data_IF_663688972223
#
_entry.id   IF_663688972223
#
_cell.length_a   1.000
_cell.length_b   1.000
_cell.length_c   1.000
_cell.angle_alpha   90.00
_cell.angle_beta   90.00
_cell.angle_gamma   90.00
#
_symmetry.space_group_name_H-M   'P 1'
#
loop_
_entity.id
_entity.type
_entity.pdbx_description
1 polymer ?
#
# COMPACT_ATOMS: atom_id res chain seq x y z
N UNK A 1 7.52 -20.64 -13.34
CA UNK A 1 6.91 -21.40 -14.50
C UNK A 1 5.73 -22.13 -14.29
N UNK A 2 5.51 -23.21 -13.52
CA UNK A 2 4.30 -24.13 -13.19
C UNK A 2 2.94 -22.71 -12.84
N UNK A 3 3.39 -21.97 -11.74
CA UNK A 3 2.59 -21.00 -11.15
C UNK A 3 1.98 -20.38 -12.08
N UNK A 4 3.10 -20.05 -12.87
CA UNK A 4 2.12 -19.08 -14.25
C UNK A 4 1.01 -19.98 -15.09
N UNK A 5 1.70 -20.68 -15.87
CA UNK A 5 0.47 -22.08 -16.34
C UNK A 5 -0.15 -22.46 -16.09
N UNK A 6 -0.31 -22.65 -14.43
CA UNK A 6 -1.44 -23.05 -13.66
C UNK A 6 -2.38 -21.32 -13.46
N UNK A 7 -1.89 -20.32 -13.45
CA UNK A 7 -2.91 -18.94 -13.42
C UNK A 7 -3.50 -18.73 -14.75
N UNK A 8 -2.71 -18.86 -15.88
CA UNK A 8 -3.16 -18.64 -16.78
C UNK A 8 -4.03 -19.57 -18.07
N UNK A 9 -3.98 -21.07 -17.34
CA UNK A 9 -4.31 -22.14 -17.78
C UNK A 9 -6.11 -22.60 -17.32
N UNK A 10 -6.27 -22.06 -15.57
CA UNK A 10 -7.30 -22.66 -14.96
C UNK A 10 -8.32 -21.39 -15.25
N UNK A 11 -9.85 -21.89 -15.83
CA UNK A 11 -10.88 -21.13 -16.14
C UNK A 11 -11.45 -20.36 -14.96
N UNK A 12 -11.68 -21.23 -13.81
CA UNK A 12 -11.65 -20.15 -12.65
C UNK A 12 -11.18 -19.01 -12.42
N UNK A 13 -9.65 -18.58 -13.08
CA UNK A 13 -8.80 -17.30 -12.28
C UNK A 13 -9.56 -16.39 -12.94
N UNK A 14 -9.88 -15.02 -12.03
CA UNK A 14 -10.00 -13.82 -12.62
C UNK A 14 -8.48 -13.41 -13.18
N UNK A 15 -7.64 -13.74 -12.96
CA UNK A 15 -6.24 -13.38 -13.22
C UNK A 15 -5.96 -13.98 -14.64
N UNK A 16 -6.32 -14.32 -15.50
CA UNK A 16 -6.34 -15.14 -16.46
C UNK A 16 -5.68 -13.98 -18.11
N UNK A 17 -6.28 -12.90 -17.64
CA UNK A 17 -5.51 -11.89 -18.08
C UNK A 17 -5.03 -10.73 -17.78
N UNK A 18 -4.51 -10.99 -16.58
CA UNK A 18 -3.38 -9.97 -15.80
C UNK A 18 -2.18 -10.08 -16.40
N UNK A 19 -1.69 -8.78 -16.28
CA UNK A 19 0.19 -9.64 -16.55
C UNK A 19 0.41 -9.60 -15.57
N UNK A 20 1.79 -10.79 -15.79
CA UNK A 20 2.62 -11.27 -15.02
C UNK A 20 4.10 -11.13 -14.87
N UNK A 21 4.89 -10.40 -14.13
CA UNK A 21 5.85 -10.04 -14.28
C UNK A 21 6.72 -10.98 -13.38
N UNK A 22 7.88 -11.75 -14.04
CA UNK A 22 8.55 -12.83 -13.42
C UNK A 22 9.92 -11.29 -12.56
N UNK A 23 9.86 -11.63 -11.45
CA UNK A 23 10.77 -11.14 -10.31
C UNK A 23 12.27 -12.21 -10.16
N UNK A 24 13.29 -11.91 -10.10
CA UNK A 24 14.41 -12.84 -9.93
C UNK A 24 15.56 -12.35 -9.87
N UNK A 25 16.50 -12.82 -8.98
CA UNK A 25 17.85 -12.84 -8.73
C UNK A 25 18.84 -13.11 -9.71
N UNK A 26 18.24 -13.72 -11.07
CA UNK A 26 19.10 -14.02 -12.11
C UNK A 26 19.19 -12.90 -13.26
N UNK A 27 20.25 -12.05 -12.85
CA UNK A 27 20.76 -11.27 -13.73
C UNK A 27 20.99 -11.62 -15.38
N UNK A 28 21.20 -12.53 -15.67
CA UNK A 28 22.20 -13.40 -16.85
C UNK A 28 21.97 -12.62 -18.15
N UNK A 29 22.38 -12.45 -19.00
CA UNK A 29 22.05 -12.17 -20.16
C UNK A 29 21.22 -12.70 -21.39
N UNK A 30 20.27 -12.30 -21.64
CA UNK A 30 19.50 -13.75 -21.92
C UNK A 30 18.65 -13.81 -21.15
N UNK A 31 18.44 -13.44 -19.51
CA UNK A 31 17.43 -14.41 -19.19
C UNK A 31 15.86 -13.43 -19.12
N UNK A 32 15.80 -12.42 -19.69
CA UNK A 32 14.56 -11.78 -20.43
C UNK A 32 13.97 -12.82 -21.56
N UNK A 33 14.65 -12.76 -22.47
CA UNK A 33 14.05 -13.87 -23.03
C UNK A 33 13.55 -14.62 -22.82
N UNK A 34 14.01 -15.50 -22.12
CA UNK A 34 13.63 -16.84 -21.73
C UNK A 34 12.22 -16.55 -20.85
N UNK A 35 11.97 -15.86 -20.14
CA UNK A 35 11.21 -15.64 -19.44
C UNK A 35 9.78 -15.75 -19.93
N UNK A 36 10.06 -14.01 -21.23
CA UNK A 36 8.91 -13.80 -22.27
C UNK A 36 8.46 -15.29 -23.08
N UNK A 37 9.45 -16.27 -23.21
CA UNK A 37 9.30 -17.34 -23.73
C UNK A 37 8.37 -18.39 -22.89
N UNK A 38 8.49 -18.72 -22.12
CA UNK A 38 7.88 -18.96 -20.93
C UNK A 38 6.29 -18.86 -20.48
N UNK A 39 6.22 -17.25 -21.26
CA UNK A 39 5.13 -16.78 -20.87
C UNK A 39 4.92 -15.40 -20.18
N UNK A 40 5.73 -15.04 -19.53
CA UNK A 40 5.85 -13.80 -18.65
C UNK A 40 5.54 -12.94 -19.96
N UNK A 41 4.92 -11.91 -18.99
CA UNK A 41 4.49 -10.43 -19.65
C UNK A 41 5.80 -9.44 -19.99
N UNK A 42 6.27 -9.45 -18.63
CA UNK A 42 7.97 -8.96 -18.40
C UNK A 42 8.57 -9.29 -17.54
N UNK A 43 9.79 -9.16 -16.95
CA UNK A 43 10.85 -9.45 -16.26
C UNK A 43 11.60 -8.22 -15.83
N UNK A 44 11.50 -8.16 -13.94
CA UNK A 44 12.34 -7.17 -13.31
C UNK A 44 13.80 -8.31 -12.20
N UNK A 45 14.99 -7.83 -12.51
CA UNK A 45 15.92 -8.34 -12.12
C UNK A 45 15.83 -7.97 -10.30
N UNK A 46 16.30 -8.57 -9.18
CA UNK A 46 16.49 -8.17 -7.74
C UNK A 46 18.67 -7.91 -7.87
N UNK A 47 18.29 -6.47 -7.04
CA UNK A 47 17.79 -5.66 -5.99
C UNK A 47 16.88 -4.77 -7.12
N UNK A 48 15.33 -4.71 -7.17
CA UNK A 48 14.47 -4.24 -7.68
C UNK A 48 15.08 -2.70 -7.68
N UNK A 49 14.92 -1.80 -8.92
CA UNK A 49 15.06 -1.05 -8.83
C UNK A 49 13.44 -0.09 -9.12
N UNK A 50 13.32 1.01 -7.97
CA UNK A 50 12.26 2.06 -8.00
C UNK A 50 11.45 1.99 -9.66
N UNK A 51 12.71 2.70 -9.87
CA UNK A 51 12.33 3.11 -11.63
C UNK A 51 12.08 2.69 -12.67
N UNK A 52 12.78 1.02 -12.34
CA UNK A 52 12.92 0.31 -13.30
C UNK A 52 11.32 -0.76 -13.08
N UNK A 53 10.51 -0.58 -12.17
CA UNK A 53 9.34 -1.03 -11.61
C UNK A 53 8.37 -0.21 -11.78
N UNK A 54 8.20 1.18 -11.81
CA UNK A 54 7.16 1.89 -12.14
C UNK A 54 7.38 1.94 -13.94
N UNK A 55 8.76 1.96 -14.27
CA UNK A 55 8.42 2.01 -15.66
C UNK A 55 7.77 0.46 -16.47
N UNK A 56 8.07 -0.87 -15.53
CA UNK A 56 7.27 -1.79 -15.82
C UNK A 56 5.59 -1.87 -15.42
N UNK A 57 5.26 -1.38 -14.64
CA UNK A 57 3.88 -0.83 -14.01
C UNK A 57 3.09 0.12 -14.98
N UNK A 58 4.01 1.23 -15.41
CA UNK A 58 3.24 1.89 -16.32
C UNK A 58 3.31 1.05 -17.57
N UNK A 59 4.12 0.64 -18.19
CA UNK A 59 3.74 -0.24 -19.32
C UNK A 59 2.79 -1.37 -19.57
N UNK A 60 2.31 -1.81 -18.10
CA UNK A 60 1.46 -2.92 -18.24
C UNK A 60 0.00 -2.42 -17.72
N UNK A 61 -0.18 -1.35 -17.27
CA UNK A 61 -1.04 -0.35 -16.19
C UNK A 61 -2.41 -0.49 -17.96
N UNK A 62 -3.45 -0.15 -17.85
CA UNK A 62 -4.67 0.38 -18.30
C UNK A 62 -4.34 1.85 -17.91
N UNK A 63 -4.15 3.12 -19.64
CA UNK A 63 -3.97 4.20 -19.12
C UNK A 63 -4.97 4.92 -17.66
N UNK A 64 -6.22 4.42 -17.88
CA UNK A 64 -7.49 4.62 -17.11
C UNK A 64 -6.67 4.40 -15.52
N UNK A 65 -5.92 3.61 -15.12
CA UNK A 65 -5.15 3.41 -14.18
C UNK A 65 -4.09 4.25 -13.77
N UNK A 66 -3.89 4.90 -14.58
CA UNK A 66 -1.84 5.96 -14.36
C UNK A 66 -2.85 7.32 -14.22
N UNK A 67 -2.66 7.45 -13.65
CA UNK A 67 -3.26 9.37 -12.25
C UNK A 67 -2.39 10.02 -13.35
N UNK A 68 -2.72 11.38 -13.79
CA UNK A 68 -2.11 12.13 -13.81
C UNK A 68 -1.78 12.79 -13.00
N UNK A 69 -0.48 12.85 -12.45
CA UNK A 69 0.20 13.56 -11.63
C UNK A 69 0.14 14.94 -12.24
N UNK A 70 -0.71 15.79 -11.90
CA UNK A 70 -0.89 17.36 -11.92
C UNK A 70 0.47 17.95 -11.23
N UNK A 71 1.74 18.62 -11.77
CA UNK A 71 2.52 19.31 -11.14
C UNK A 71 1.71 19.96 -9.60
N UNK A 72 1.54 19.61 -9.18
CA UNK A 72 1.04 20.67 -7.80
C UNK A 72 2.23 20.32 -6.81
N UNK A 73 2.91 21.60 -7.01
CA UNK A 73 4.33 22.05 -6.78
C UNK A 73 4.05 22.95 -5.39
N UNK A 74 2.85 22.05 -4.73
CA UNK A 74 3.18 21.99 -2.77
C UNK A 74 4.61 21.36 -2.29
N UNK A 75 5.50 22.25 -2.17
CA UNK A 75 6.45 21.81 -0.91
C UNK A 75 6.16 20.93 -0.07
N UNK A 76 6.36 19.90 -0.41
CA UNK A 76 5.83 18.86 0.21
C UNK A 76 6.83 19.03 1.94
N UNK A 77 6.82 19.68 3.08
CA UNK A 77 7.54 19.29 4.42
C UNK A 77 7.54 18.11 4.94
N UNK A 78 7.87 17.23 5.35
CA UNK A 78 8.21 16.37 6.15
C UNK A 78 8.37 16.74 7.53
N UNK A 79 7.29 15.46 8.40
CA UNK A 79 7.51 16.11 10.14
C UNK A 79 8.86 15.92 10.36
N UNK A 80 9.08 16.77 11.66
CA UNK A 80 9.96 16.08 12.38
C UNK A 80 10.41 14.74 12.77
N UNK A 81 11.09 13.52 12.60
CA UNK A 81 11.10 12.63 13.31
C UNK A 81 12.57 12.12 13.69
N UNK A 82 12.40 11.04 14.79
CA UNK A 82 13.79 10.57 15.31
C UNK A 82 13.71 9.16 14.76
N UNK A 83 12.79 8.34 14.42
CA UNK A 83 13.15 7.08 14.32
C UNK A 83 12.81 6.26 12.92
N UNK A 84 12.80 7.41 11.49
CA UNK A 84 12.35 7.29 10.21
C UNK A 84 13.86 8.53 9.86
N UNK A 85 14.90 7.71 9.29
CA UNK A 85 16.19 7.97 8.27
C UNK A 85 15.53 8.56 7.03
N UNK A 86 14.57 9.87 6.83
CA UNK A 86 14.06 10.57 5.44
C UNK A 86 14.92 10.08 4.63
N UNK A 87 16.41 10.98 4.99
CA UNK A 87 17.15 10.45 4.00
C UNK A 87 17.97 9.49 3.04
N UNK A 88 18.19 8.58 4.22
CA UNK A 88 18.13 6.91 3.63
C UNK A 88 16.74 6.33 2.70
N UNK A 89 15.65 6.44 3.43
CA UNK A 89 14.29 6.09 2.53
C UNK A 89 14.37 6.61 1.57
N UNK A 90 14.62 8.12 0.95
CA UNK A 90 14.14 9.12 -0.31
C UNK A 90 15.50 8.44 -0.91
N UNK A 91 16.83 7.75 -0.60
CA UNK A 91 17.73 7.80 -1.51
C UNK A 91 16.99 6.36 -2.49
N UNK A 92 16.05 5.57 -1.53
CA UNK A 92 15.59 4.60 -2.74
C UNK A 92 14.54 4.76 -3.24
N UNK A 93 13.48 5.72 -2.61
CA UNK A 93 12.30 5.42 -3.25
C UNK A 93 12.06 6.86 -4.25
N UNK A 94 12.84 7.90 -4.00
CA UNK A 94 13.23 9.77 -4.86
C UNK A 94 11.93 9.98 -5.19
N UNK A 95 10.76 9.66 -4.35
CA UNK A 95 9.39 10.08 -4.45
C UNK A 95 8.65 10.55 -2.79
N UNK A 96 8.52 11.87 -2.89
CA UNK A 96 8.38 12.27 -1.44
C UNK A 96 7.13 11.74 -0.96
N UNK A 97 5.94 11.93 -2.17
CA UNK A 97 4.19 11.31 -1.64
C UNK A 97 4.20 10.11 -1.51
N UNK A 98 5.08 9.07 -2.63
CA UNK A 98 5.45 7.48 -2.29
C UNK A 98 5.61 7.34 -0.93
N UNK A 99 6.82 8.01 -0.68
CA UNK A 99 7.92 7.72 0.71
C UNK A 99 6.44 7.85 2.28
N UNK A 100 5.26 9.18 2.08
CA UNK A 100 4.94 9.19 2.61
C UNK A 100 3.98 7.95 3.04
N UNK A 101 3.12 7.67 1.71
CA UNK A 101 1.92 6.91 2.14
C UNK A 101 2.69 5.18 2.05
N UNK A 102 4.02 5.33 1.87
CA UNK A 102 4.86 4.00 2.67
C UNK A 102 4.62 3.86 3.67
N UNK A 103 5.06 5.32 4.55
CA UNK A 103 5.43 5.15 6.55
C UNK A 103 3.77 5.03 6.67
N UNK A 104 2.62 5.69 6.09
CA UNK A 104 1.32 5.31 6.66
C UNK A 104 1.43 3.66 6.54
N UNK A 105 1.72 3.18 5.66
CA UNK A 105 1.38 1.54 5.15
C UNK A 105 1.81 0.81 6.28
N UNK A 106 3.10 1.21 6.47
CA UNK A 106 4.34 0.66 7.35
C UNK A 106 3.65 1.14 8.83
N UNK A 107 2.91 2.20 9.45
CA UNK A 107 2.34 2.45 10.52
C UNK A 107 1.34 1.43 10.71
N UNK A 108 0.55 1.03 9.82
CA UNK A 108 -0.91 0.23 10.00
C UNK A 108 -0.34 -1.10 10.12
N UNK A 109 0.73 -1.94 9.31
CA UNK A 109 1.63 -2.90 9.42
C UNK A 109 1.85 -3.19 11.14
N UNK A 110 2.58 -2.11 11.24
CA UNK A 110 2.96 -1.91 12.56
C UNK A 110 2.23 -2.00 13.91
N UNK A 111 1.08 -1.48 13.68
CA UNK A 111 -0.06 -1.90 14.77
C UNK A 111 -0.56 -3.14 15.53
N UNK A 112 -0.48 -4.20 14.38
CA UNK A 112 -0.82 -5.51 15.01
C UNK A 112 0.19 -6.48 14.92
N UNK A 113 1.50 -6.18 14.30
CA UNK A 113 2.58 -6.58 14.71
C UNK A 113 3.39 -7.12 16.08
N UNK A 114 3.08 -6.40 16.59
CA UNK A 114 3.54 -7.06 18.20
C UNK A 114 3.13 -8.45 18.83
N UNK A 115 1.85 -8.26 18.62
CA UNK A 115 0.93 -9.56 18.41
C UNK A 115 1.32 -10.86 17.69
N UNK A 116 1.59 -10.21 16.71
CA UNK A 116 2.01 -11.20 15.73
C UNK A 116 2.71 -12.04 16.25
N UNK A 117 4.15 -11.12 16.18
CA UNK A 117 5.43 -11.40 16.57
C UNK A 117 5.46 -12.32 18.41
N UNK A 118 4.50 -12.10 19.26
CA UNK A 118 3.91 -12.71 20.73
C UNK A 118 3.91 -14.32 20.42
N UNK A 119 3.19 -14.12 19.24
CA UNK A 119 1.91 -15.39 19.30
C UNK A 119 3.05 -16.31 18.66
N UNK A 120 4.51 -16.18 17.64
CA UNK A 120 5.09 -16.91 16.71
C UNK A 120 6.34 -16.96 17.56
N UNK A 121 6.49 -16.47 18.84
CA UNK A 121 7.80 -17.37 19.43
C UNK A 121 7.83 -18.82 19.55
N UNK A 122 6.19 -18.77 19.47
CA UNK A 122 6.62 -20.65 19.95
C UNK A 122 6.90 -21.54 18.84
N UNK A 123 6.75 -20.80 17.68
CA UNK A 123 7.24 -21.64 16.07
C UNK A 123 8.63 -20.49 15.56
N UNK A 124 9.81 -20.79 16.07
CA UNK A 124 10.76 -20.54 15.50
C UNK A 124 11.15 -19.53 13.82
N UNK A 125 10.17 -20.91 13.24
CA UNK A 125 10.53 -20.81 11.99
C UNK A 125 8.79 -19.60 11.03
N UNK A 126 7.85 -19.31 11.61
CA UNK A 126 6.43 -18.32 11.66
C UNK A 126 7.40 -17.37 11.90
N UNK A 127 8.19 -17.41 13.32
CA UNK A 127 8.89 -15.79 13.54
C UNK A 127 9.98 -15.15 12.97
N UNK A 128 10.99 -16.44 12.38
CA UNK A 128 12.14 -15.89 11.06
C UNK A 128 11.15 -15.02 10.19
N UNK A 129 10.66 -15.83 9.65
CA UNK A 129 9.36 -15.01 8.44
C UNK A 129 8.95 -13.48 8.57
N UNK A 130 8.44 -13.13 9.87
CA UNK A 130 7.63 -12.21 10.47
C UNK A 130 9.49 -10.95 10.62
N UNK A 131 10.11 -11.54 11.14
CA UNK A 131 11.08 -10.63 11.86
C UNK A 131 12.28 -10.53 10.10
N UNK A 132 12.28 -11.44 9.00
CA UNK A 132 12.75 -11.54 7.76
C UNK A 132 11.78 -10.03 7.11
N UNK A 133 10.44 -10.16 7.18
CA UNK A 133 9.65 -9.40 6.45
C UNK A 133 9.84 -7.72 7.46
N UNK A 134 10.16 -7.86 8.27
CA UNK A 134 10.19 -6.59 9.21
C UNK A 134 11.37 -5.72 9.13
N UNK A 135 12.22 -6.94 9.07
CA UNK A 135 14.01 -6.44 8.27
C UNK A 135 13.66 -5.53 6.83
N UNK A 136 13.28 -6.20 6.35
CA UNK A 136 12.71 -5.71 4.36
C UNK A 136 12.08 -4.03 4.81
N UNK A 137 10.96 -4.24 5.62
CA UNK A 137 10.36 -3.40 5.11
C UNK A 137 10.28 -1.80 5.91
N UNK A 138 11.10 -2.23 7.11
CA UNK A 138 11.97 -1.67 7.83
C UNK A 138 12.67 -0.30 7.87
N UNK A 139 13.67 -1.30 6.76
CA UNK A 139 14.46 -0.78 5.57
C UNK A 139 14.50 0.33 4.77
N UNK A 140 13.46 -0.10 3.96
CA UNK A 140 12.59 0.59 3.07
C UNK A 140 12.30 2.23 3.17
N UNK A 141 11.40 2.02 4.68
CA UNK A 141 11.03 3.04 5.14
C UNK A 141 12.07 4.21 5.96
N UNK A 142 13.26 3.70 6.26
CA UNK A 142 14.07 4.17 7.34
C UNK A 142 14.26 3.82 8.18
N UNK A 143 13.36 3.14 9.03
CA UNK A 143 13.24 2.67 9.95
C UNK A 143 14.41 2.14 10.53
N UNK A 144 15.37 2.20 10.47
CA UNK A 144 16.86 1.64 10.54
C UNK A 144 17.35 0.99 12.00
N UNK A 145 16.34 1.41 13.06
CA UNK A 145 17.40 0.76 14.35
C UNK A 145 16.08 -0.46 14.47
N UNK A 146 15.28 -0.58 13.83
CA UNK A 146 13.83 -1.62 13.46
C UNK A 146 14.49 -2.61 12.78
N UNK A 147 14.87 -2.56 11.80
CA UNK A 147 15.70 -3.26 10.32
C UNK A 147 16.78 -3.78 11.12
N UNK A 148 17.70 -2.92 12.27
CA UNK A 148 19.28 -3.51 12.23
C UNK A 148 18.90 -4.44 13.61
N UNK A 149 17.61 -4.26 14.90
CA UNK A 149 17.42 -5.00 16.02
C UNK A 149 16.69 -6.64 14.85
N UNK A 150 16.04 -6.26 14.08
CA UNK A 150 15.06 -7.41 13.35
C UNK A 150 16.18 -8.47 12.78
N UNK A 151 17.48 -7.65 12.18
CA UNK A 151 18.32 -8.81 12.00
C UNK A 151 19.55 -9.23 12.67
N UNK A 152 19.61 -8.81 13.67
CA UNK A 152 20.15 -9.40 15.21
C UNK A 152 18.60 -10.28 15.45
N UNK A 153 18.26 -10.71 15.65
CA UNK A 153 17.53 -11.52 16.00
C UNK A 153 17.39 -12.73 14.68
N UNK A 154 17.53 -12.08 13.13
CA UNK A 154 17.46 -13.16 12.62
C UNK A 154 18.64 -13.96 12.57
N UNK A 155 19.29 -13.27 12.68
CA UNK A 155 21.30 -14.01 13.19
C UNK A 155 21.11 -14.91 14.39
N UNK A 156 20.02 -14.45 15.54
CA UNK A 156 19.95 -15.34 16.41
C UNK A 156 18.92 -16.26 16.48
N UNK A 157 17.94 -16.69 15.06
CA UNK A 157 17.27 -17.34 14.89
C UNK A 157 18.20 -18.56 14.06
N UNK A 158 19.01 -18.27 13.62
CA UNK A 158 19.62 -19.06 12.29
C UNK A 158 20.20 -19.64 13.11
N UNK A 159 21.29 -19.43 14.47
CA UNK A 159 22.49 -20.06 15.21
C UNK A 159 21.29 -20.55 16.74
N UNK A 160 20.04 -20.42 16.63
CA UNK A 160 19.07 -21.23 17.82
C UNK A 160 19.59 -20.33 18.76
N UNK A 161 19.91 -19.78 18.62
CA UNK A 161 20.32 -18.53 20.29
C UNK A 161 18.89 -17.83 20.85
N UNK A 162 18.58 -19.24 21.38
CA UNK A 162 17.00 -18.13 22.52
C UNK A 162 17.45 -17.25 23.18
N UNK A 163 18.38 -17.33 24.05
CA UNK A 163 18.82 -16.29 25.03
C UNK A 163 18.76 -14.98 24.40
N UNK A 164 19.07 -14.71 23.22
CA UNK A 164 19.66 -13.82 22.86
C UNK A 164 18.28 -13.10 22.27
N UNK A 165 17.46 -13.93 21.54
CA UNK A 165 16.24 -13.59 20.95
C UNK A 165 15.20 -13.40 21.76
N UNK A 166 15.51 -13.68 23.21
CA UNK A 166 14.64 -13.33 24.65
C UNK A 166 14.84 -11.78 25.08
N UNK A 167 16.20 -11.65 24.89
CA UNK A 167 16.73 -10.32 25.25
C UNK A 167 16.24 -9.25 23.98
N UNK A 168 16.66 -9.76 22.61
CA UNK A 168 16.28 -8.71 21.75
C UNK A 168 14.73 -8.43 21.59
N UNK A 169 14.02 -9.55 21.67
CA UNK A 169 12.32 -9.23 21.15
C UNK A 169 11.76 -8.35 22.17
N UNK A 170 11.48 -8.17 23.95
CA UNK A 170 11.01 -7.03 23.81
C UNK A 170 11.56 -5.62 23.26
N UNK A 171 13.09 -5.35 23.01
CA UNK A 171 13.51 -4.08 22.85
C UNK A 171 13.31 -3.65 21.25
N UNK A 172 12.89 -4.74 20.66
CA UNK A 172 12.17 -4.48 19.40
C UNK A 172 10.88 -3.82 19.45
N UNK A 173 10.09 -4.84 20.24
CA UNK A 173 8.29 -4.41 20.32
C UNK A 173 8.39 -2.87 20.70
N UNK A 174 9.27 -2.27 21.87
CA UNK A 174 9.42 -1.04 22.36
C UNK A 174 9.90 -0.39 21.10
N UNK A 175 10.81 -0.46 20.25
CA UNK A 175 11.41 0.40 19.10
C UNK A 175 9.93 0.35 17.66
N UNK A 176 9.23 -0.71 17.99
CA UNK A 176 8.24 -0.72 16.98
C UNK A 176 6.86 0.15 17.40
N UNK A 177 6.90 0.54 18.85
CA UNK A 177 6.10 1.27 19.22
C UNK A 177 6.35 2.43 19.23
N UNK A 178 7.72 3.18 18.99
CA UNK A 178 7.96 4.38 18.84
C UNK A 178 8.15 4.65 17.43
N UNK A 179 8.24 3.83 16.61
CA UNK A 179 8.33 3.89 14.86
C UNK A 179 6.55 3.73 14.96
N UNK A 180 5.69 3.23 15.49
CA UNK A 180 4.36 3.83 14.68
C UNK A 180 3.61 5.03 15.27
N UNK A 181 3.77 5.28 16.83
CA UNK A 181 3.68 6.89 17.06
C UNK A 181 4.00 8.00 16.11
N UNK A 182 5.07 7.71 15.74
CA UNK A 182 6.04 8.76 14.71
C UNK A 182 5.34 8.42 13.61
N UNK A 183 5.03 6.88 12.97
CA UNK A 183 4.45 6.89 11.88
C UNK A 183 2.98 7.98 11.64
N UNK A 184 2.19 8.01 13.28
CA UNK A 184 0.56 8.85 12.53
C UNK A 184 1.62 10.42 12.51
N UNK A 185 2.55 11.13 12.54
CA UNK A 185 2.86 12.35 12.46
C UNK A 185 2.19 12.33 10.72
N UNK A 186 2.32 11.21 10.02
CA UNK A 186 2.42 11.47 8.17
C UNK A 186 1.20 10.96 7.92
N UNK A 187 0.09 10.68 8.87
CA UNK A 187 -1.68 11.20 8.46
C UNK A 187 -1.79 12.58 8.76
N UNK A 188 -1.01 13.94 8.13
CA UNK A 188 -1.60 14.90 7.77
C UNK A 188 -3.09 14.50 7.94
N UNK A 189 -3.67 15.27 8.71
CA UNK A 189 -5.23 15.60 8.33
C UNK A 189 -4.97 16.47 6.98
N UNK A 190 -5.09 16.45 5.93
CA UNK A 190 -5.58 17.25 4.84
C UNK A 190 -6.53 18.10 5.60
N UNK A 191 -6.46 19.22 6.21
CA UNK A 191 -7.36 20.40 6.48
C UNK A 191 -9.20 19.48 6.00
N UNK A 192 -9.79 18.93 6.44
CA UNK A 192 -10.84 18.45 6.47
C UNK A 192 -11.39 19.76 6.70
N UNK A 193 -11.47 21.29 5.42
CA UNK A 193 -12.26 22.29 6.21
C UNK A 193 -13.86 21.44 6.67
N UNK A 194 -14.09 21.42 8.00
CA UNK A 194 -15.38 21.44 8.62
C UNK A 194 -16.39 21.51 7.71
N UNK A 195 -17.65 20.35 6.90
CA UNK A 195 -18.07 20.15 5.71
C UNK A 195 -18.80 21.74 6.07
N UNK A 196 -18.32 22.57 5.26
CA UNK A 196 -19.55 23.67 5.20
C UNK A 196 -20.83 22.70 4.31
N UNK A 197 -22.27 23.09 4.88
CA UNK A 197 -23.22 22.58 3.83
C UNK A 197 -23.41 21.84 2.55
N UNK A 198 -22.81 21.00 2.38
CA UNK A 198 -22.05 20.42 1.65
C UNK A 198 -23.21 20.01 0.66
N UNK A 199 -23.80 20.72 -0.69
CA UNK A 199 -24.80 19.99 -1.45
C UNK A 199 -24.47 18.92 -1.74
N UNK A 200 -25.26 17.81 -1.60
CA UNK A 200 -24.45 15.92 -1.84
C UNK A 200 -25.00 15.79 -3.28
N UNK A 201 -25.81 16.60 -3.88
CA UNK A 201 -26.66 16.89 -5.16
C UNK A 201 -25.54 17.41 -6.03
N UNK A 202 -24.92 18.46 -5.38
CA UNK A 202 -23.46 19.00 -6.57
C UNK A 202 -22.35 18.02 -6.63
N UNK A 203 -21.96 17.42 -5.49
CA UNK A 203 -21.39 16.52 -5.37
C UNK A 203 -20.70 15.12 -6.45
N UNK A 204 -22.04 14.57 -6.47
CA UNK A 204 -22.56 13.07 -7.01
C UNK A 204 -22.21 13.58 -8.38
N UNK A 205 -22.35 14.54 -9.50
CA UNK A 205 -22.02 14.75 -10.84
C UNK A 205 -20.53 14.65 -11.16
N UNK A 206 -20.10 15.50 -9.44
CA UNK A 206 -18.30 15.93 -9.81
C UNK A 206 -17.36 14.65 -9.63
N UNK A 207 -17.47 13.75 -8.65
CA UNK A 207 -17.43 12.33 -8.62
C UNK A 207 -17.60 11.55 -9.77
N UNK A 208 -18.68 11.28 -10.72
CA UNK A 208 -18.76 10.63 -11.52
C UNK A 208 -17.92 11.19 -12.66
N UNK A 209 -18.18 12.53 -12.84
CA UNK A 209 -17.01 12.76 -14.05
C UNK A 209 -15.92 12.84 -13.41
N UNK A 210 -14.73 13.01 -12.28
CA UNK A 210 -13.49 12.55 -11.85
C UNK A 210 -13.37 10.71 -12.27
N UNK A 211 -14.18 10.04 -12.00
CA UNK A 211 -14.17 8.53 -12.48
C UNK A 211 -14.56 8.33 -14.04
N UNK A 212 -15.15 9.07 -14.56
CA UNK A 212 -15.19 8.91 -15.85
C UNK A 212 -13.76 9.19 -16.55
N UNK A 213 -12.44 10.73 -16.15
CA UNK A 213 -11.66 10.63 -16.48
C UNK A 213 -10.56 10.07 -15.72
N UNK A 214 -11.35 9.08 -15.14
CA UNK A 214 -10.31 8.15 -14.34
C UNK A 214 -8.95 8.48 -13.50
N UNK A 215 -9.55 9.97 -12.49
CA UNK A 215 -9.02 10.57 -11.66
C UNK A 215 -9.33 10.43 -10.55
N UNK A 216 -9.30 9.56 -9.99
CA UNK A 216 -9.55 8.32 -8.73
C UNK A 216 -9.15 9.09 -7.78
N UNK A 217 -8.42 10.15 -7.61
CA UNK A 217 -7.23 10.84 -6.35
C UNK A 217 -8.83 12.31 -5.99
N UNK A 218 -9.02 13.03 -7.27
CA UNK A 218 -10.21 13.56 -7.24
C UNK A 218 -10.74 13.46 -6.72
N UNK A 219 -11.86 12.27 -7.55
CA UNK A 219 -12.71 11.70 -7.00
C UNK A 219 -13.04 10.89 -5.46
N UNK A 220 -11.60 10.44 -4.86
CA UNK A 220 -11.80 10.26 -3.36
C UNK A 220 -12.01 11.50 -2.19
N UNK A 221 -11.80 12.31 -3.06
CA UNK A 221 -11.14 13.74 -1.78
C UNK A 221 -12.66 14.40 -2.42
N UNK A 222 -13.53 14.49 -3.18
CA UNK A 222 -14.90 14.78 -3.28
C UNK A 222 -15.68 13.61 -2.58
N UNK A 223 -15.45 12.51 -2.49
CA UNK A 223 -16.53 11.24 -1.82
C UNK A 223 -16.11 11.62 -0.17
N UNK A 224 -14.92 11.95 0.00
CA UNK A 224 -14.76 12.31 1.80
C UNK A 224 -15.56 13.16 1.85
N UNK A 225 -15.96 14.50 1.29
CA UNK A 225 -16.95 14.90 1.93
C UNK A 225 -18.36 14.91 1.54
N UNK A 226 -19.08 13.64 1.36
CA UNK A 226 -20.64 12.86 1.40
C UNK A 226 -20.52 12.93 3.09
N UNK A 227 -21.06 13.60 3.91
CA UNK A 227 -21.69 12.96 4.89
C UNK A 227 -21.82 11.50 5.32
N UNK A 228 -21.12 10.83 6.44
CA UNK A 228 -21.61 9.79 6.72
C UNK A 228 -22.85 9.83 7.74
N UNK A 229 -23.92 10.06 7.32
CA UNK A 229 -24.47 9.90 8.68
C UNK A 229 -25.34 8.58 8.66
N UNK A 230 -24.44 8.20 10.18
CA UNK A 230 -24.81 7.48 11.01
C UNK A 230 -25.95 7.03 11.12
N UNK A 231 -27.23 7.51 11.65
CA UNK A 231 -28.44 7.25 12.20
C UNK A 231 -29.07 6.43 10.60
N UNK A 232 -28.86 6.63 9.50
CA UNK A 232 -29.42 6.01 8.78
C UNK A 232 -28.10 5.11 8.17
N UNK A 233 -28.34 3.41 8.42
CA UNK A 233 -27.21 2.49 8.14
C UNK A 233 -27.14 2.18 6.27
N UNK A 234 -28.04 1.94 5.99
CA UNK A 234 -28.33 1.60 4.63
C UNK A 234 -27.40 2.79 4.25
N UNK A 235 -27.85 3.83 3.90
CA UNK A 235 -27.12 5.04 3.43
C UNK A 235 -25.62 5.22 3.21
N UNK A 236 -25.02 5.00 4.66
CA UNK A 236 -23.98 5.00 5.41
C UNK A 236 -23.09 3.64 4.88
N UNK A 237 -23.68 2.65 4.65
CA UNK A 237 -22.96 1.72 4.16
C UNK A 237 -22.57 1.84 2.56
N UNK A 238 -23.43 2.56 1.95
CA UNK A 238 -23.09 2.81 0.47
C UNK A 238 -22.17 4.02 0.08
N UNK A 239 -22.48 4.78 1.49
CA UNK A 239 -21.13 5.93 0.74
C UNK A 239 -19.72 5.40 1.48
N UNK A 240 -19.76 4.35 2.29
CA UNK A 240 -18.28 3.38 3.09
C UNK A 240 -18.11 2.80 1.57
N UNK A 241 -19.32 1.89 0.79
CA UNK A 241 -18.73 1.18 -0.03
C UNK A 241 -18.07 2.26 -1.69
N UNK A 242 -18.82 3.03 -1.27
CA UNK A 242 -18.15 3.48 -2.21
C UNK A 242 -16.75 4.59 -2.49
N UNK A 243 -16.31 5.00 -1.46
CA UNK A 243 -14.86 5.52 -0.55
C UNK A 243 -14.03 4.01 -0.98
N UNK A 244 -13.89 3.33 -0.75
CA UNK A 244 -13.24 1.69 -0.53
C UNK A 244 -13.23 1.62 -2.40
N UNK A 245 -14.54 1.17 -3.37
CA UNK A 245 -14.18 0.99 -4.64
C UNK A 245 -13.27 1.81 -5.35
N UNK A 246 -13.50 3.30 -4.88
CA UNK A 246 -12.28 4.50 -5.39
C UNK A 246 -11.27 3.94 -4.79
N UNK A 247 -10.69 4.00 -3.90
CA UNK A 247 -9.52 3.65 -3.34
C UNK A 247 -9.05 2.12 -3.90
N UNK A 248 -9.64 1.22 -4.04
CA UNK A 248 -9.49 0.30 -5.04
C UNK A 248 -9.79 -0.19 -6.52
N UNK A 249 -9.56 1.32 -6.66
CA UNK A 249 -9.48 1.87 -8.05
C UNK A 249 -10.80 0.62 -9.25
N UNK A 250 -11.68 1.09 -8.70
CA UNK A 250 -12.89 0.03 -9.58
C UNK A 250 -13.68 1.11 -10.26
N UNK A 251 -13.72 1.96 -11.25
CA UNK A 251 -14.55 2.75 -11.48
C UNK A 251 -16.56 2.69 -11.74
N UNK A 252 -16.12 1.52 -12.36
CA UNK A 252 -17.70 0.89 -12.61
C UNK A 252 -18.34 0.38 -10.87
N UNK A 253 -17.59 -0.29 -10.17
CA UNK A 253 -18.90 -0.49 -8.73
C UNK A 253 -18.43 0.51 -8.30
N UNK A 254 -18.00 1.76 -8.13
CA UNK A 254 -17.74 3.36 -8.18
C UNK A 254 -19.12 3.92 -8.53
N UNK A 255 -19.45 3.37 -9.32
CA UNK A 255 -20.41 4.35 -10.35
C UNK A 255 -21.65 3.42 -9.93
N UNK A 256 -21.91 2.80 -9.97
CA UNK A 256 -23.07 1.85 -9.55
C UNK A 256 -23.17 2.21 -8.09
N UNK A 257 -22.27 2.19 -7.15
CA UNK A 257 -22.47 2.61 -5.58
C UNK A 257 -23.23 4.30 -5.70
N UNK A 258 -22.66 5.31 -6.97
CA UNK A 258 -23.57 6.74 -7.22
C UNK A 258 -24.43 6.80 -7.29
N UNK A 259 -24.88 5.47 -8.49
CA UNK A 259 -26.24 5.43 -8.48
C UNK A 259 -27.24 5.27 -7.36
N UNK A 260 -26.48 4.43 -6.49
CA UNK A 260 -27.59 3.73 -5.44
C UNK A 260 -28.00 4.55 -4.25
N UNK A 261 -26.72 5.73 -4.02
CA UNK A 261 -27.00 7.24 -3.03
C UNK A 261 -27.90 8.28 -3.71
N UNK A 262 -27.42 7.94 -5.14
CA UNK A 262 -28.95 8.88 -5.85
C UNK A 262 -30.08 8.68 -5.61
N UNK A 263 -30.38 7.69 -6.03
CA UNK A 263 -31.93 7.21 -6.01
C UNK A 263 -31.98 7.33 -4.50
N UNK A 264 -31.42 6.65 -3.24
CA UNK A 264 -31.62 7.14 -2.13
C UNK A 264 -32.04 8.04 -1.42
N UNK A 265 -31.26 9.03 -1.92
CA UNK A 265 -31.21 10.71 -2.03
C UNK A 265 -32.78 11.01 -2.08
N UNK A 266 -32.82 10.33 -4.15
CA UNK A 266 -34.19 11.28 -4.23
C UNK A 266 -35.54 10.58 -3.86
N UNK A 267 -35.45 9.46 -3.00
CA UNK A 267 -36.39 9.11 -2.07
C UNK A 267 -36.68 9.94 -1.04
N UNK A 268 -36.39 10.82 -0.64
CA UNK A 268 -36.49 11.69 0.52
C UNK A 268 -37.06 13.06 0.41
#
# INVERSE_FOLDING_TARGET
>A
IEALHRMKNDDRTLCKNVPVIAMTANAIKGAREQYIMEGFDDYISKPVSYTELLTIIKKHLPDCKIGKTDDIKDEIVFPEVNEFDLHHAMSIINDKKVLILMIRDYGDYLKNLPKVLNDSLNNLKDYEINIHSLKSSSDAVGALTVSRIAKLIEEAVHNNDTDRINILHPILLEQIGKCYEESMLFFIEEDTEEPADTDIHALLPEIYEALDECDFETALAKAKNIPDDTSDKIYSDYVKQLKIYIDDYEPELSKEMLGKIKEYIGRG
#
